data_IF_498032432608
#
_entry.id   IF_498032432608
#
_cell.length_a   1.000
_cell.length_b   1.000
_cell.length_c   1.000
_cell.angle_alpha   90.00
_cell.angle_beta   90.00
_cell.angle_gamma   90.00
#
_symmetry.space_group_name_H-M   'P 1'
#
loop_
_entity.id
_entity.type
_entity.pdbx_description
1 polymer ?
#
# COMPACT_ATOMS: atom_id res chain seq x y z
N UNK A 1 51.01 -25.32 4.03
CA UNK A 1 49.18 -24.72 4.46
C UNK A 1 49.34 -23.26 4.61
N UNK A 2 48.68 -23.33 3.01
CA UNK A 2 48.23 -21.56 2.73
C UNK A 2 47.08 -20.79 3.41
N UNK A 3 47.66 -19.67 4.13
CA UNK A 3 46.79 -18.86 5.01
C UNK A 3 45.65 -18.47 4.09
N UNK A 4 44.38 -18.78 4.59
CA UNK A 4 42.60 -18.64 4.26
C UNK A 4 42.70 -17.15 4.37
N UNK A 5 42.97 -16.42 3.57
CA UNK A 5 42.69 -14.89 3.76
C UNK A 5 41.28 -14.84 3.61
N UNK A 6 40.49 -13.76 4.84
CA UNK A 6 39.34 -13.60 4.72
C UNK A 6 38.59 -12.63 4.15
N UNK A 7 37.75 -13.30 3.12
CA UNK A 7 37.01 -11.89 1.84
C UNK A 7 36.44 -11.20 2.94
N UNK A 8 36.97 -10.06 3.22
CA UNK A 8 36.41 -9.03 3.40
C UNK A 8 35.45 -8.31 2.55
N UNK A 9 34.02 -8.67 2.91
CA UNK A 9 32.93 -8.35 2.18
C UNK A 9 32.95 -6.61 2.41
N UNK A 10 33.03 -5.66 1.45
CA UNK A 10 32.20 -4.22 1.34
C UNK A 10 31.19 -4.31 1.69
N UNK A 11 31.11 -3.37 2.74
CA UNK A 11 29.76 -2.88 3.15
C UNK A 11 28.53 -2.65 2.54
N UNK A 12 27.73 -3.52 2.19
CA UNK A 12 26.93 -3.32 1.06
C UNK A 12 26.27 -1.82 1.15
N UNK A 13 25.82 -1.56 -0.37
CA UNK A 13 25.62 -0.25 -0.48
C UNK A 13 24.24 0.23 0.33
N UNK A 14 23.54 0.64 0.74
CA UNK A 14 22.59 1.19 1.43
C UNK A 14 21.69 1.57 -0.15
N UNK A 15 20.36 0.46 0.45
CA UNK A 15 19.08 1.18 -0.34
C UNK A 15 18.87 2.32 -0.75
N UNK A 16 18.81 3.01 -1.94
CA UNK A 16 18.03 4.34 -2.13
C UNK A 16 17.06 4.51 -1.23
N UNK A 17 16.01 3.68 -1.59
CA UNK A 17 15.06 3.52 -0.74
C UNK A 17 15.26 3.68 1.33
N UNK A 18 15.76 3.35 1.18
CA UNK A 18 16.47 3.27 2.79
C UNK A 18 17.03 4.63 3.28
N UNK A 19 17.62 5.26 2.23
CA UNK A 19 18.23 6.53 2.32
C UNK A 19 16.84 8.11 2.16
N UNK A 20 16.10 7.24 1.67
CA UNK A 20 15.17 8.43 0.90
C UNK A 20 14.53 9.30 2.14
N UNK A 21 14.42 10.41 2.07
CA UNK A 21 13.85 11.65 2.88
C UNK A 21 12.66 11.66 3.04
N UNK A 22 11.66 10.52 2.37
CA UNK A 22 10.12 10.01 2.44
C UNK A 22 10.14 8.61 2.79
N UNK A 23 10.83 8.08 3.18
CA UNK A 23 10.84 6.47 3.14
C UNK A 23 9.71 6.20 3.90
N UNK A 24 9.50 6.79 5.03
CA UNK A 24 7.91 6.51 5.54
C UNK A 24 6.48 6.63 4.54
N UNK A 25 6.31 8.08 3.83
CA UNK A 25 5.77 7.72 2.97
C UNK A 25 5.40 6.82 1.88
N UNK A 26 6.97 6.29 1.18
CA UNK A 26 6.56 5.05 0.64
C UNK A 26 6.23 3.89 0.83
N UNK A 27 6.82 3.31 2.32
CA UNK A 27 6.16 2.36 3.13
C UNK A 27 4.78 2.34 3.65
N UNK A 28 4.60 3.47 3.83
CA UNK A 28 3.30 3.71 4.09
C UNK A 28 2.47 3.88 2.85
N UNK A 29 2.38 4.20 1.21
CA UNK A 29 1.80 4.06 0.17
C UNK A 29 1.74 2.65 -0.23
N UNK A 30 3.13 1.81 0.20
CA UNK A 30 3.03 0.61 -0.53
C UNK A 30 2.01 -0.24 0.67
N UNK A 31 1.94 -0.01 2.18
CA UNK A 31 1.16 -0.52 2.93
C UNK A 31 -0.74 -0.32 2.36
N UNK A 32 -0.92 0.75 1.84
CA UNK A 32 -2.32 1.28 1.32
C UNK A 32 -2.19 0.56 0.21
N UNK A 33 -1.68 -0.76 -0.22
CA UNK A 33 -1.91 -1.23 -1.52
C UNK A 33 -1.50 -0.41 -2.82
N UNK A 34 -1.19 0.83 -2.68
CA UNK A 34 -0.37 1.06 -4.28
C UNK A 34 0.54 0.18 -5.01
N UNK A 35 -0.06 0.28 -6.20
CA UNK A 35 1.16 -0.86 -6.86
C UNK A 35 2.59 -0.38 -7.23
N UNK A 36 3.69 -0.79 -6.61
CA UNK A 36 4.95 -0.40 -6.50
C UNK A 36 5.55 0.07 -7.84
N UNK A 37 5.14 0.31 -9.24
CA UNK A 37 5.22 1.41 -10.44
C UNK A 37 4.83 2.50 -10.31
N UNK A 38 3.52 3.04 -9.81
CA UNK A 38 2.61 4.05 -8.72
C UNK A 38 3.75 4.96 -8.05
N UNK A 39 3.85 4.17 -6.88
CA UNK A 39 4.80 4.64 -6.23
C UNK A 39 6.06 4.74 -6.30
N UNK A 40 6.80 3.98 -7.38
CA UNK A 40 8.19 4.26 -7.70
C UNK A 40 8.25 5.52 -8.77
N UNK A 41 6.92 5.92 -9.25
CA UNK A 41 6.65 7.30 -10.25
C UNK A 41 6.49 8.20 -9.16
N UNK A 42 5.65 8.06 -8.35
CA UNK A 42 5.58 9.35 -7.35
C UNK A 42 6.60 9.93 -6.83
N UNK A 43 7.34 8.92 -6.30
CA UNK A 43 8.85 9.48 -5.62
C UNK A 43 9.75 9.58 -6.37
N UNK A 44 10.05 9.49 -7.85
CA UNK A 44 11.29 9.51 -8.63
C UNK A 44 12.32 7.99 -8.29
N UNK A 45 11.69 6.91 -7.86
CA UNK A 45 12.66 5.85 -7.63
C UNK A 45 13.05 4.48 -8.37
N UNK A 46 14.19 3.74 -8.70
CA UNK A 46 13.50 3.08 -9.72
C UNK A 46 12.91 2.05 -9.18
N UNK A 47 12.19 1.59 -10.10
CA UNK A 47 10.85 0.24 -9.54
C UNK A 47 11.40 -0.96 -9.05
N UNK A 48 12.89 -1.40 -9.60
CA UNK A 48 13.29 -2.64 -8.69
C UNK A 48 14.10 -2.51 -7.50
N UNK A 49 14.39 -1.00 -7.68
CA UNK A 49 14.62 -0.72 -5.70
C UNK A 49 14.00 -1.06 -5.11
N UNK A 50 13.15 -0.19 -5.21
CA UNK A 50 11.41 -0.41 -4.63
C UNK A 50 11.01 -1.97 -4.17
N UNK A 51 11.51 -2.55 -5.06
CA UNK A 51 10.52 -3.59 -4.96
C UNK A 51 11.62 -4.60 -3.77
N UNK A 52 12.88 -4.73 -4.42
CA UNK A 52 14.15 -5.36 -3.59
C UNK A 52 14.19 -5.09 -2.23
N UNK A 53 13.79 -3.30 -1.87
CA UNK A 53 13.52 -2.56 -0.42
C UNK A 53 12.45 -3.36 0.30
N UNK A 54 11.42 -3.48 -0.23
CA UNK A 54 10.09 -3.62 0.19
C UNK A 54 9.99 -5.35 0.66
N UNK A 55 10.25 -5.95 -0.20
CA UNK A 55 10.43 -7.46 0.25
C UNK A 55 11.53 -7.90 1.14
N UNK A 56 12.76 -6.90 1.28
CA UNK A 56 13.57 -7.37 2.26
C UNK A 56 13.19 -6.95 3.42
N UNK A 57 12.08 -6.30 3.95
CA UNK A 57 12.00 -5.58 5.10
C UNK A 57 11.44 -6.85 6.06
N UNK A 58 11.39 -7.26 7.27
CA UNK A 58 10.52 -8.19 8.20
C UNK A 58 9.11 -8.05 7.68
N UNK A 59 8.86 -9.33 7.71
CA UNK A 59 7.19 -9.38 7.92
C UNK A 59 6.48 -8.71 8.93
N UNK A 60 7.00 -8.74 10.34
CA UNK A 60 6.46 -8.49 10.92
C UNK A 60 5.94 -6.86 10.99
N UNK A 61 7.12 -6.25 10.23
CA UNK A 61 7.32 -4.35 9.91
C UNK A 61 6.48 -4.19 9.15
N UNK A 62 6.28 -5.25 7.78
CA UNK A 62 5.26 -5.03 6.86
C UNK A 62 4.24 -4.92 7.65
N UNK A 63 3.38 -5.95 8.23
CA UNK A 63 2.34 -6.25 8.60
C UNK A 63 1.76 -5.01 9.86
N UNK A 64 2.80 -4.32 10.41
CA UNK A 64 2.81 -2.79 11.37
C UNK A 64 2.50 -2.03 10.49
N UNK A 65 3.05 -1.78 9.34
CA UNK A 65 2.62 -0.87 8.28
C UNK A 65 1.17 -0.88 7.56
N UNK A 66 0.77 -2.52 6.91
CA UNK A 66 -0.81 -2.71 6.66
C UNK A 66 -1.57 -2.51 7.71
N UNK A 67 -1.69 -2.67 9.39
CA UNK A 67 -2.71 -2.63 9.85
C UNK A 67 -2.72 -0.92 10.33
N UNK A 68 -1.50 -0.06 10.15
CA UNK A 68 -1.31 1.47 10.11
C UNK A 68 -2.11 2.15 9.13
N UNK A 69 -1.84 1.37 7.78
CA UNK A 69 -2.46 2.08 7.13
C UNK A 69 -3.80 1.86 6.66
N UNK A 70 -4.31 0.77 7.35
CA UNK A 70 -6.04 0.52 7.35
C UNK A 70 -6.40 1.35 8.43
N UNK A 71 -5.81 1.31 9.52
CA UNK A 71 -6.46 2.47 10.90
C UNK A 71 -6.67 3.77 9.91
N UNK A 72 -6.02 4.15 9.38
CA UNK A 72 -5.87 5.80 8.42
C UNK A 72 -7.34 5.70 7.37
N UNK A 73 -7.02 4.16 7.01
CA UNK A 73 -8.02 4.73 5.78
C UNK A 73 -9.77 4.37 6.00
N UNK A 74 -9.94 3.79 7.34
CA UNK A 74 -10.99 3.28 8.27
C UNK A 74 -11.02 5.34 9.08
N UNK A 75 -10.33 5.41 9.57
CA UNK A 75 -10.86 6.72 9.94
C UNK A 75 -10.79 7.66 9.24
N UNK A 76 -9.88 7.96 7.73
CA UNK A 76 -11.12 9.00 6.31
C UNK A 76 -11.79 8.35 6.41
N UNK A 77 -12.38 6.81 6.01
CA UNK A 77 -13.89 6.45 5.12
C UNK A 77 -14.91 7.12 6.76
N UNK A 78 -14.79 7.40 8.15
CA UNK A 78 -15.63 7.29 9.21
C UNK A 78 -15.64 9.19 8.86
N UNK A 79 -14.40 9.63 8.60
CA UNK A 79 -15.18 11.19 8.35
C UNK A 79 -15.76 11.68 7.25
N UNK A 80 -15.05 11.34 5.93
CA UNK A 80 -15.86 10.92 4.45
C UNK A 80 -17.62 10.61 4.68
N UNK A 81 -18.24 9.81 5.43
CA UNK A 81 -19.16 8.84 6.10
C UNK A 81 -19.98 9.94 6.78
N UNK A 82 -19.39 10.56 7.81
CA UNK A 82 -19.73 11.93 8.57
C UNK A 82 -20.28 13.00 7.88
N UNK A 83 -19.62 13.54 7.01
CA UNK A 83 -19.92 14.57 5.89
C UNK A 83 -20.95 14.28 5.36
N UNK A 84 -20.86 13.50 4.38
CA UNK A 84 -22.52 12.86 3.61
C UNK A 84 -23.24 12.86 4.42
N UNK A 85 -23.06 12.46 5.39
CA UNK A 85 -24.81 12.39 6.67
C UNK A 85 -25.28 13.86 6.98
N UNK A 86 -24.10 14.70 6.88
CA UNK A 86 -24.15 15.64 7.33
C UNK A 86 -24.86 16.89 6.13
N UNK A 87 -24.35 16.38 5.45
CA UNK A 87 -24.79 17.12 3.91
C UNK A 87 -26.52 16.20 3.71
N UNK A 88 -26.16 15.29 3.58
CA UNK A 88 -27.96 14.42 3.62
C UNK A 88 -29.22 14.77 4.83
N UNK A 89 -28.50 15.42 5.49
CA UNK A 89 -29.34 16.24 6.78
C UNK A 89 -30.02 17.71 6.43
N UNK A 90 -29.10 18.43 5.99
CA UNK A 90 -29.21 19.38 5.16
C UNK A 90 -30.44 19.64 3.89
N UNK A 91 -29.94 18.31 3.00
CA UNK A 91 -30.78 18.39 1.80
C UNK A 91 -31.50 16.20 1.65
N UNK A 92 -32.70 16.82 2.27
CA UNK A 92 -33.72 15.14 2.49
C UNK A 92 -33.60 14.97 0.68
N UNK A 93 -34.04 15.72 0.02
CA UNK A 93 -34.34 15.75 -1.42
C UNK A 93 -32.78 14.13 -2.23
N UNK A 94 -31.55 14.50 -1.75
CA UNK A 94 -31.05 13.64 -2.45
C UNK A 94 -30.55 12.92 -1.28
N UNK A 95 -30.80 12.28 0.07
CA UNK A 95 -30.49 11.66 0.98
C UNK A 95 -30.40 10.35 1.00
N UNK A 96 -31.48 9.84 -0.15
CA UNK A 96 -31.40 8.47 -0.88
C UNK A 96 -30.47 7.95 -1.87
N UNK A 97 -29.71 9.11 -2.48
CA UNK A 97 -28.53 8.87 -3.28
C UNK A 97 -27.44 8.99 -2.62
N UNK A 98 -27.39 9.41 -1.54
CA UNK A 98 -26.33 9.75 -0.89
C UNK A 98 -25.82 8.43 0.09
N UNK A 99 -26.95 7.73 1.06
CA UNK A 99 -26.59 6.93 1.56
C UNK A 99 -26.86 5.11 0.61
N UNK A 100 -27.06 5.05 -0.74
CA UNK A 100 -26.90 4.53 -1.45
C UNK A 100 -25.54 4.46 -2.59
N UNK A 101 -25.01 5.80 -2.41
CA UNK A 101 -23.49 5.73 -2.77
C UNK A 101 -22.39 5.36 -1.81
N UNK A 102 -23.08 5.31 -0.59
CA UNK A 102 -22.45 5.07 0.82
C UNK A 102 -22.19 3.24 0.71
N UNK A 103 -23.22 2.88 0.53
CA UNK A 103 -23.37 1.46 0.54
C UNK A 103 -22.56 0.87 -0.61
N UNK A 104 -22.65 1.17 -1.76
CA UNK A 104 -22.26 0.77 -2.60
C UNK A 104 -20.88 0.65 -2.71
N UNK A 105 -19.84 1.92 -1.95
CA UNK A 105 -18.46 1.77 -1.71
C UNK A 105 -17.86 1.63 -0.60
N UNK A 106 -18.80 0.87 0.36
CA UNK A 106 -18.54 0.14 1.70
C UNK A 106 -18.30 -1.16 1.09
N UNK A 107 -19.30 -1.79 0.70
CA UNK A 107 -19.10 -3.51 -0.35
C UNK A 107 -17.94 -3.49 -0.91
N UNK A 108 -16.76 -4.20 -0.06
CA UNK A 108 -15.65 -4.45 -0.57
C UNK A 108 -15.72 -5.65 -1.59
N UNK A 109 -15.27 -4.75 -3.08
CA UNK A 109 -15.60 -5.69 -4.65
C UNK A 109 -14.59 -6.58 -4.22
N UNK A 110 -15.41 -8.08 -4.17
CA UNK A 110 -14.93 -9.27 -4.36
C UNK A 110 -14.03 -9.20 -5.19
N UNK A 111 -13.41 -8.74 -6.19
CA UNK A 111 -12.49 -9.53 -7.37
C UNK A 111 -13.20 -10.80 -8.17
N UNK A 112 -13.53 -10.45 -8.62
CA UNK A 112 -14.20 -11.70 -9.58
C UNK A 112 -13.38 -12.48 -9.81
N UNK A 113 -12.22 -13.89 -9.03
CA UNK A 113 -11.92 -14.78 -10.62
C UNK A 113 -11.89 -14.36 -11.41
N UNK A 114 -10.05 -14.58 -11.67
CA UNK A 114 -9.76 -13.82 -12.98
C UNK A 114 -9.07 -15.43 -13.32
N UNK A 115 -9.52 -16.35 -14.15
CA UNK A 115 -8.60 -17.07 -15.00
C UNK A 115 -8.25 -18.83 -14.45
N UNK A 116 -8.75 -19.16 -14.09
CA UNK A 116 -7.84 -20.67 -14.37
C UNK A 116 -7.70 -21.00 -15.60
N UNK A 117 -5.90 -20.60 -16.23
CA UNK A 117 -5.69 -21.11 -17.37
C UNK A 117 -5.63 -22.54 -17.17
N UNK A 118 -6.62 -23.69 -17.76
CA UNK A 118 -6.26 -24.82 -18.32
C UNK A 118 -5.56 -25.30 -19.55
N UNK A 119 -4.00 -25.72 -19.25
CA UNK A 119 -3.27 -26.29 -20.07
C UNK A 119 -3.61 -27.54 -20.61
N UNK A 120 -4.53 -27.57 -21.81
CA UNK A 120 -4.19 -28.63 -22.38
C UNK A 120 -3.11 -29.39 -23.29
N UNK A 121 -2.71 -30.15 -22.67
CA UNK A 121 -1.67 -31.29 -22.98
C UNK A 121 -1.98 -31.49 -24.66
#
# INVERSE_FOLDING_TARGET
MSPENPIRRKPGRKSIVAAHPQRDAIEAACAAGISLRKVAHRFGLPRMALYRYWHSLPAEHRNALFAEAADLDDARWREVTTGLAAIARRHPEVRADLDELVQRISIPVTSSTTGGHAHAA
#
